data_IF_283537131805
#
_entry.id   IF_283537131805
#
_cell.length_a   1.000
_cell.length_b   1.000
_cell.length_c   1.000
_cell.angle_alpha   90.00
_cell.angle_beta   90.00
_cell.angle_gamma   90.00
#
_symmetry.space_group_name_H-M   'P 1'
#
loop_
_entity.id
_entity.type
_entity.pdbx_description
1 polymer ?
#
# COMPACT_ATOMS: atom_id res chain seq x y z
N UNK A 1 43.63 7.28 -40.99
CA UNK A 1 43.24 7.89 -42.34
C UNK A 1 42.25 8.58 -42.41
N UNK A 2 42.67 10.02 -42.20
CA UNK A 2 41.31 10.93 -41.58
C UNK A 2 40.95 11.46 -43.43
N UNK A 3 39.50 11.28 -43.37
CA UNK A 3 38.97 12.05 -44.73
C UNK A 3 37.91 13.13 -43.89
N UNK A 4 38.42 14.20 -43.64
CA UNK A 4 37.63 15.37 -43.64
C UNK A 4 37.39 15.93 -45.48
N UNK A 5 35.94 16.20 -45.81
CA UNK A 5 35.72 17.18 -46.82
C UNK A 5 35.09 18.34 -46.43
N UNK A 6 35.38 19.25 -46.59
CA UNK A 6 34.36 20.73 -45.87
C UNK A 6 34.43 21.10 -47.96
N UNK A 7 33.07 21.94 -47.95
CA UNK A 7 33.15 23.11 -49.00
C UNK A 7 31.48 23.62 -49.33
N UNK A 8 31.07 24.74 -49.00
CA UNK A 8 31.10 25.80 -48.85
C UNK A 8 30.42 26.64 -50.10
N UNK A 9 30.00 27.81 -49.63
CA UNK A 9 29.39 28.99 -50.96
C UNK A 9 28.12 28.46 -51.53
N UNK A 10 26.69 29.85 -51.60
CA UNK A 10 26.90 31.27 -51.31
C UNK A 10 25.63 31.41 -52.41
N UNK A 11 24.61 32.28 -51.72
CA UNK A 11 25.26 33.57 -51.61
C UNK A 11 24.55 34.21 -52.72
N UNK A 12 23.65 35.67 -52.98
CA UNK A 12 23.47 36.87 -53.78
C UNK A 12 22.24 36.33 -54.54
N UNK A 13 21.20 37.28 -54.45
CA UNK A 13 21.04 38.73 -54.90
C UNK A 13 19.31 38.95 -55.55
N UNK A 14 19.35 39.96 -54.49
CA UNK A 14 18.10 41.14 -54.43
C UNK A 14 17.54 41.20 -56.11
N UNK A 15 15.98 41.68 -55.90
CA UNK A 15 15.74 43.27 -56.55
C UNK A 15 14.33 43.22 -55.85
N UNK A 16 14.27 44.43 -55.80
CA UNK A 16 13.52 45.24 -55.15
C UNK A 16 12.46 45.76 -56.70
N UNK A 17 10.94 46.16 -56.46
CA UNK A 17 10.17 46.58 -57.36
C UNK A 17 9.08 45.96 -57.69
N UNK A 18 7.43 46.30 -57.84
CA UNK A 18 6.98 47.30 -57.80
C UNK A 18 5.59 47.11 -57.72
N UNK A 19 5.02 48.45 -56.81
CA UNK A 19 3.50 48.93 -57.62
C UNK A 19 2.05 47.57 -57.01
N UNK A 20 0.80 48.36 -56.65
CA UNK A 20 -0.45 48.79 -56.00
C UNK A 20 -1.14 48.45 -57.57
N UNK A 21 -1.78 47.49 -56.99
CA UNK A 21 -3.82 47.49 -57.40
C UNK A 21 -4.80 47.24 -56.56
N UNK A 22 -5.40 48.65 -56.32
CA UNK A 22 -6.11 48.38 -55.71
C UNK A 22 -7.51 47.76 -56.76
N UNK A 23 -8.82 46.84 -55.62
CA UNK A 23 -9.42 46.40 -55.93
C UNK A 23 -10.26 45.90 -54.89
N UNK A 24 -11.44 46.93 -54.80
CA UNK A 24 -11.88 45.97 -53.51
C UNK A 24 -12.81 44.84 -53.90
N UNK A 25 -12.30 44.60 -52.41
CA UNK A 25 -12.92 43.00 -52.07
C UNK A 25 -13.65 42.61 -51.24
N UNK A 26 -15.03 42.07 -50.44
CA UNK A 26 -15.76 42.17 -49.79
C UNK A 26 -15.38 41.85 -48.61
N UNK A 27 -16.08 42.28 -47.57
CA UNK A 27 -15.44 41.94 -46.01
C UNK A 27 -15.68 40.72 -45.99
N UNK A 28 -14.61 39.37 -46.36
CA UNK A 28 -14.69 38.05 -46.26
C UNK A 28 -15.70 37.42 -44.55
N UNK A 29 -16.54 37.05 -44.81
CA UNK A 29 -17.20 36.13 -43.82
C UNK A 29 -15.61 35.29 -43.14
N UNK A 30 -15.85 36.16 -42.00
CA UNK A 30 -14.72 35.86 -40.93
C UNK A 30 -14.93 34.09 -40.58
N UNK A 31 -14.72 33.13 -40.96
CA UNK A 31 -14.79 31.45 -40.86
C UNK A 31 -14.49 31.78 -38.84
N UNK A 32 -15.53 31.67 -37.90
CA UNK A 32 -15.49 31.66 -36.75
C UNK A 32 -14.93 29.65 -36.97
N UNK A 33 -13.84 29.31 -36.59
CA UNK A 33 -12.75 27.98 -36.66
C UNK A 33 -13.29 27.65 -34.86
N UNK A 34 -14.17 26.72 -34.67
CA UNK A 34 -14.55 26.29 -33.24
C UNK A 34 -12.97 25.35 -32.77
N UNK A 35 -12.53 25.96 -31.72
CA UNK A 35 -11.49 25.36 -31.40
C UNK A 35 -11.51 24.27 -31.26
N UNK A 36 -10.86 23.05 -31.66
CA UNK A 36 -10.95 21.87 -31.56
C UNK A 36 -10.65 21.86 -29.80
N UNK A 37 -11.32 20.26 -29.55
CA UNK A 37 -11.33 19.88 -28.42
C UNK A 37 -10.05 20.05 -27.80
N UNK A 38 -9.38 20.68 -26.49
CA UNK A 38 -7.91 20.77 -26.25
C UNK A 38 -7.96 19.55 -25.84
N UNK A 39 -7.00 18.14 -25.72
CA UNK A 39 -6.92 17.39 -24.93
C UNK A 39 -6.28 17.53 -23.08
N UNK A 40 -7.23 16.77 -22.96
CA UNK A 40 -8.02 16.83 -21.10
C UNK A 40 -6.22 16.50 -20.81
N UNK A 41 -5.28 17.09 -20.27
CA UNK A 41 -4.50 16.25 -19.53
C UNK A 41 -4.30 15.32 -18.44
N UNK A 42 -3.67 14.15 -18.60
CA UNK A 42 -4.08 13.06 -17.72
C UNK A 42 -3.61 13.91 -15.99
N UNK A 43 -4.67 12.92 -15.19
CA UNK A 43 -4.95 13.24 -13.91
C UNK A 43 -3.40 13.21 -13.08
N UNK A 44 -2.51 14.04 -12.72
CA UNK A 44 -1.32 13.85 -11.89
C UNK A 44 -1.56 12.63 -11.12
N UNK A 45 -0.09 11.63 -11.29
CA UNK A 45 0.20 10.93 -10.74
C UNK A 45 0.78 11.68 -9.06
N UNK A 46 0.15 10.49 -8.46
CA UNK A 46 0.19 10.59 -6.76
C UNK A 46 1.25 9.81 -6.46
N UNK A 47 0.90 8.35 -6.37
CA UNK A 47 1.92 7.13 -6.10
C UNK A 47 1.74 6.31 -7.67
N UNK A 48 2.23 5.25 -7.66
CA UNK A 48 2.03 4.37 -8.50
C UNK A 48 0.38 3.66 -8.59
N UNK A 49 -0.12 3.27 -8.99
CA UNK A 49 -1.59 3.33 -8.79
C UNK A 49 -2.52 4.13 -8.61
N UNK A 50 -1.92 5.12 -8.25
CA UNK A 50 -2.85 6.13 -7.91
C UNK A 50 -2.76 7.68 -8.15
N UNK A 51 -3.67 8.22 -8.48
CA UNK A 51 -4.02 9.63 -8.70
C UNK A 51 -4.65 10.60 -8.12
N UNK A 52 -4.96 11.82 -8.17
CA UNK A 52 -5.57 12.80 -7.42
C UNK A 52 -7.32 12.31 -7.50
N UNK A 53 -7.42 11.83 -8.52
CA UNK A 53 -9.01 11.55 -9.03
C UNK A 53 -9.38 10.10 -8.26
N UNK A 54 -8.46 9.30 -7.37
CA UNK A 54 -8.31 7.61 -6.99
C UNK A 54 -7.14 6.80 -7.70
N UNK A 55 -8.13 5.89 -7.01
CA UNK A 55 -7.21 4.51 -7.74
C UNK A 55 -7.34 4.22 -8.88
N UNK A 56 -6.71 3.73 -9.98
CA UNK A 56 -6.34 3.54 -11.41
C UNK A 56 -5.34 2.12 -11.37
N UNK A 57 -5.07 1.34 -10.22
CA UNK A 57 -4.55 0.33 -10.46
C UNK A 57 -3.73 0.21 -9.10
N UNK A 58 -4.64 -0.50 -8.32
CA UNK A 58 -4.58 -1.44 -6.96
C UNK A 58 -3.48 -2.60 -6.85
N UNK A 59 -3.34 -2.71 -8.15
CA UNK A 59 -1.84 -4.20 -8.17
C UNK A 59 -0.55 -3.22 -8.30
N UNK A 60 -0.46 -2.29 -9.17
CA UNK A 60 0.59 -1.03 -9.31
C UNK A 60 1.30 -0.50 -7.73
N UNK A 61 0.16 -0.06 -7.02
CA UNK A 61 0.08 0.59 -6.15
C UNK A 61 0.83 -0.30 -4.55
N UNK A 62 -0.01 -1.76 -4.53
CA UNK A 62 0.19 -2.97 -3.77
C UNK A 62 1.93 -2.93 -4.09
N UNK A 63 2.60 -3.89 -5.45
CA UNK A 63 3.74 -3.58 -5.79
C UNK A 63 4.46 -2.57 -5.05
N UNK A 64 4.43 -1.76 -5.27
CA UNK A 64 5.11 -0.62 -5.51
C UNK A 64 5.47 -0.21 -3.57
N UNK A 65 4.08 -0.93 -3.11
CA UNK A 65 4.20 -1.08 -1.23
C UNK A 65 5.57 -1.95 -0.84
N UNK A 66 5.21 -3.13 -2.10
CA UNK A 66 6.10 -4.22 -1.37
C UNK A 66 7.57 -3.67 -1.60
N UNK A 67 7.76 -3.50 -2.56
CA UNK A 67 9.11 -3.23 -3.11
C UNK A 67 10.14 -2.23 -1.89
N UNK A 68 8.85 -1.23 -1.88
CA UNK A 68 9.54 -0.42 -0.74
C UNK A 68 9.86 -0.73 0.71
N UNK A 69 9.29 -1.90 1.10
CA UNK A 69 9.78 -2.52 2.00
C UNK A 69 10.39 -3.39 2.28
N UNK A 70 10.44 -4.67 1.49
CA UNK A 70 11.43 -5.38 1.02
C UNK A 70 12.86 -5.14 1.79
N UNK A 71 13.60 -4.08 1.86
CA UNK A 71 14.82 -3.89 1.67
C UNK A 71 15.07 -2.86 2.68
N UNK A 72 14.16 -2.29 3.51
CA UNK A 72 14.37 -1.29 4.51
C UNK A 72 14.08 -2.25 6.08
N UNK A 73 14.47 -1.65 6.95
CA UNK A 73 14.07 -1.75 8.24
C UNK A 73 12.53 -1.25 8.49
N UNK A 74 11.37 -2.12 8.98
CA UNK A 74 10.57 -1.24 9.92
C UNK A 74 9.95 -2.08 11.41
N UNK A 75 9.12 -1.60 11.71
CA UNK A 75 7.79 -1.70 12.74
C UNK A 75 6.66 -1.68 12.08
N UNK A 76 5.81 -3.06 12.02
CA UNK A 76 4.38 -2.95 11.43
C UNK A 76 3.39 -3.19 13.04
N UNK A 77 2.62 -2.36 13.05
CA UNK A 77 1.36 -2.63 13.92
C UNK A 77 -0.19 -3.01 13.06
N UNK A 78 -0.64 -3.82 13.28
CA UNK A 78 -1.90 -4.04 13.10
C UNK A 78 -2.74 -5.35 13.99
N UNK A 79 -3.97 -4.33 13.93
CA UNK A 79 -5.34 -4.65 14.72
C UNK A 79 -6.46 -5.18 14.00
N UNK A 80 -6.68 -5.85 14.56
CA UNK A 80 -8.25 -6.47 14.01
C UNK A 80 -9.44 -6.58 14.93
N UNK A 81 -10.40 -6.01 15.19
CA UNK A 81 -11.49 -6.52 16.27
C UNK A 81 -13.13 -6.58 15.09
N UNK A 82 -13.49 -7.91 15.63
CA UNK A 82 -15.05 -8.45 15.36
C UNK A 82 -16.07 -7.95 16.71
N UNK A 83 -17.09 -7.49 16.92
CA UNK A 83 -17.65 -7.26 17.49
C UNK A 83 -19.19 -7.91 16.90
N UNK A 84 -19.90 -7.95 18.05
CA UNK A 84 -21.08 -8.45 18.11
C UNK A 84 -21.85 -7.29 17.89
N UNK A 85 -23.56 -7.01 17.40
CA UNK A 85 -24.14 -5.66 17.00
C UNK A 85 -24.64 -5.05 18.34
N UNK A 86 -24.77 -6.59 19.71
CA UNK A 86 -24.02 -5.88 21.17
C UNK A 86 -23.19 -5.29 21.98
N UNK A 87 -22.66 -5.38 20.86
CA UNK A 87 -20.45 -4.76 21.41
C UNK A 87 -19.85 -5.71 21.72
N UNK A 88 -20.20 -6.91 21.85
CA UNK A 88 -19.45 -7.92 22.72
C UNK A 88 -18.11 -8.31 21.61
N UNK A 89 -16.98 -8.36 22.01
CA UNK A 89 -15.62 -8.00 21.28
C UNK A 89 -15.54 -10.01 21.09
N UNK A 90 -15.96 -10.44 19.74
CA UNK A 90 -16.09 -11.92 19.44
C UNK A 90 -14.22 -12.05 19.33
N UNK A 91 -13.83 -11.34 18.71
CA UNK A 91 -11.95 -11.68 18.24
C UNK A 91 -11.70 -10.05 18.18
N UNK A 92 -10.87 -10.35 18.79
CA UNK A 92 -9.67 -9.35 18.54
C UNK A 92 -8.04 -9.64 18.46
N UNK A 93 -7.90 -9.35 17.42
CA UNK A 93 -5.94 -9.59 17.06
C UNK A 93 -5.23 -8.60 17.32
N UNK A 94 -4.28 -8.63 17.85
CA UNK A 94 -3.31 -7.42 17.33
C UNK A 94 -1.83 -7.98 17.02
N UNK A 95 -1.04 -7.35 16.27
CA UNK A 95 0.00 -7.60 15.12
C UNK A 95 1.34 -7.09 15.57
N UNK A 96 2.17 -7.16 16.26
CA UNK A 96 3.64 -5.94 16.35
C UNK A 96 4.31 -7.23 15.52
N UNK A 97 5.42 -6.30 14.72
CA UNK A 97 6.29 -6.69 14.15
C UNK A 97 7.22 -5.96 13.93
N UNK A 98 8.33 -6.39 14.26
CA UNK A 98 9.97 -5.91 13.41
C UNK A 98 10.62 -6.20 13.17
N UNK A 99 11.37 -5.65 12.18
CA UNK A 99 12.31 -6.18 10.92
C UNK A 99 13.47 -5.46 11.31
N UNK A 100 14.45 -5.64 10.72
CA UNK A 100 15.78 -5.92 9.76
C UNK A 100 15.41 -5.59 8.39
N UNK A 101 16.64 -4.67 7.87
CA UNK A 101 16.29 -4.94 6.22
C UNK A 101 16.22 -6.23 5.39
N UNK A 102 15.67 -6.44 4.65
CA UNK A 102 16.05 -7.76 4.10
C UNK A 102 15.26 -9.28 4.78
N UNK A 103 14.53 -8.56 6.05
CA UNK A 103 14.05 -9.82 6.99
C UNK A 103 15.61 -10.98 7.45
N UNK A 104 16.98 -9.77 7.46
CA UNK A 104 17.73 -10.96 7.97
C UNK A 104 17.67 -10.97 9.36
N UNK A 105 16.93 -10.31 10.64
CA UNK A 105 16.27 -10.55 11.35
C UNK A 105 14.97 -10.04 12.06
N UNK A 106 14.03 -10.62 12.34
CA UNK A 106 13.04 -10.06 12.88
C UNK A 106 12.63 -11.17 14.13
N UNK A 107 11.55 -9.99 14.58
CA UNK A 107 10.96 -10.75 15.27
C UNK A 107 9.22 -10.36 15.50
N UNK A 108 8.21 -11.53 15.47
CA UNK A 108 6.92 -11.08 15.23
C UNK A 108 5.55 -11.43 16.58
N UNK A 109 4.90 -11.03 17.01
CA UNK A 109 4.09 -11.19 18.17
C UNK A 109 2.75 -10.93 17.37
N UNK A 110 1.66 -12.00 17.17
CA UNK A 110 0.09 -11.65 17.51
C UNK A 110 -0.71 -12.31 18.70
N UNK A 111 -0.92 -11.32 18.92
CA UNK A 111 -1.99 -12.41 20.35
C UNK A 111 -3.61 -12.04 19.54
N UNK A 112 -4.12 -13.19 20.02
CA UNK A 112 -5.74 -13.26 19.33
C UNK A 112 -6.58 -13.72 20.99
N UNK A 113 -7.42 -12.56 20.82
CA UNK A 113 -8.60 -12.92 21.97
C UNK A 113 -10.29 -12.23 21.54
N UNK A 114 -10.57 -13.49 22.39
CA UNK A 114 -12.47 -12.84 22.12
C UNK A 114 -13.25 -13.93 22.73
N UNK A 115 -14.67 -13.89 22.36
CA UNK A 115 -15.55 -14.97 23.02
C UNK A 115 -15.60 -16.34 21.81
N UNK A 116 -14.98 -16.12 20.80
CA UNK A 116 -14.67 -16.73 19.67
C UNK A 116 -13.75 -17.68 19.55
N UNK A 117 -13.00 -17.74 20.25
CA UNK A 117 -11.37 -18.02 20.29
C UNK A 117 -10.65 -18.31 22.02
N UNK A 118 -10.10 -19.02 21.93
CA UNK A 118 -8.99 -19.39 23.12
C UNK A 118 -8.32 -18.31 23.31
N UNK A 119 -7.77 -17.60 24.11
CA UNK A 119 -6.75 -16.36 24.17
C UNK A 119 -5.20 -17.45 23.92
N UNK A 120 -4.87 -16.80 22.21
CA UNK A 120 -3.39 -17.20 21.69
C UNK A 120 -2.37 -16.26 21.84
N UNK A 121 -0.98 -16.68 21.93
CA UNK A 121 -0.17 -15.39 21.83
C UNK A 121 0.82 -16.57 20.69
N UNK A 122 0.93 -16.32 19.68
CA UNK A 122 2.25 -16.70 18.58
C UNK A 122 3.47 -15.60 18.49
N UNK A 123 4.81 -15.91 18.88
CA UNK A 123 5.43 -15.51 18.72
C UNK A 123 6.42 -16.31 17.67
N UNK A 124 6.94 -15.61 16.90
CA UNK A 124 7.92 -15.97 15.91
C UNK A 124 9.34 -14.65 15.90
N UNK A 125 10.61 -15.53 15.94
CA UNK A 125 12.02 -15.17 15.81
C UNK A 125 13.03 -15.70 14.83
N UNK A 126 13.27 -15.13 13.89
CA UNK A 126 14.65 -15.50 13.25
C UNK A 126 15.67 -14.40 13.84
N UNK A 127 16.31 -15.55 13.82
CA UNK A 127 18.10 -15.01 14.18
C UNK A 127 19.09 -15.81 13.43
N UNK A 128 20.47 -15.68 12.17
CA UNK A 128 21.38 -16.69 12.35
C UNK A 128 20.82 -17.52 11.58
N UNK A 129 19.30 -17.31 10.56
CA UNK A 129 19.26 -18.62 9.56
C UNK A 129 18.25 -19.26 10.08
N UNK A 130 17.82 -18.78 11.36
CA UNK A 130 16.64 -19.80 12.11
C UNK A 130 15.57 -19.13 12.42
N UNK A 131 14.22 -20.02 12.33
CA UNK A 131 13.26 -19.42 12.61
C UNK A 131 12.63 -20.39 13.57
N UNK A 132 11.87 -19.79 15.10
CA UNK A 132 11.77 -20.22 16.70
C UNK A 132 10.43 -19.80 16.23
N UNK A 133 9.24 -20.37 16.46
CA UNK A 133 7.88 -20.26 16.50
C UNK A 133 7.81 -20.72 17.89
N UNK A 134 7.32 -19.65 18.87
CA UNK A 134 6.20 -20.10 20.40
C UNK A 134 4.77 -20.05 20.22
N UNK A 135 4.02 -20.64 20.88
CA UNK A 135 2.42 -20.76 20.56
C UNK A 135 2.00 -20.95 21.79
N UNK A 136 1.36 -20.00 22.74
CA UNK A 136 0.66 -19.94 23.77
C UNK A 136 -0.75 -20.12 23.50
N UNK A 137 -1.44 -21.38 24.35
CA UNK A 137 -2.99 -21.51 24.07
C UNK A 137 -3.55 -21.40 25.61
N UNK A 138 -4.06 -20.58 26.29
CA UNK A 138 -4.83 -21.03 27.86
C UNK A 138 -3.45 -21.16 28.51
N UNK A 139 -2.56 -20.51 28.51
CA UNK A 139 -1.54 -20.54 29.29
C UNK A 139 -0.43 -21.88 28.82
N UNK A 140 -0.54 -22.46 28.27
CA UNK A 140 -0.16 -23.49 27.60
C UNK A 140 0.86 -23.32 26.48
N UNK A 141 2.07 -23.73 26.91
CA UNK A 141 3.37 -22.81 25.12
C UNK A 141 3.74 -24.39 24.76
N UNK A 142 3.84 -24.30 23.57
CA UNK A 142 4.71 -24.96 22.75
C UNK A 142 5.44 -24.55 21.62
N UNK A 143 6.96 -25.19 21.33
CA UNK A 143 7.96 -23.80 20.72
C UNK A 143 8.36 -25.22 19.74
N UNK A 144 8.69 -24.25 18.77
CA UNK A 144 8.74 -25.23 17.28
C UNK A 144 10.06 -24.62 16.51
N UNK A 145 10.61 -25.67 15.85
CA UNK A 145 11.42 -24.82 15.09
C UNK A 145 11.37 -24.90 13.51
N UNK A 146 10.67 -23.24 13.17
CA UNK A 146 9.64 -23.91 11.75
C UNK A 146 10.50 -23.50 10.47
N UNK A 147 11.69 -23.21 10.78
CA UNK A 147 12.79 -22.86 9.86
C UNK A 147 14.17 -23.14 10.29
N UNK A 148 14.76 -24.06 9.28
CA UNK A 148 16.56 -23.72 10.15
C UNK A 148 17.43 -24.04 8.72
N UNK A 149 18.00 -22.91 8.61
CA UNK A 149 18.99 -22.45 7.44
C UNK A 149 20.23 -23.37 7.45
N UNK A 150 20.34 -24.48 8.47
CA UNK A 150 21.28 -25.35 8.52
C UNK A 150 21.21 -26.58 8.22
N UNK A 151 20.19 -26.83 7.56
CA UNK A 151 19.66 -27.94 6.30
C UNK A 151 19.33 -29.37 7.67
N UNK A 152 18.52 -29.77 8.39
CA UNK A 152 18.38 -30.78 9.18
C UNK A 152 16.74 -31.38 8.39
N UNK A 153 16.95 -32.27 7.39
CA UNK A 153 15.50 -32.55 6.86
C UNK A 153 14.84 -31.66 5.62
N UNK A 154 14.40 -30.66 5.43
CA UNK A 154 13.80 -29.59 4.35
C UNK A 154 15.50 -28.70 4.48
N UNK A 155 14.79 -28.12 2.97
CA UNK A 155 15.47 -26.84 2.20
C UNK A 155 15.15 -25.57 3.34
N UNK A 156 16.49 -25.01 3.24
CA UNK A 156 15.93 -23.69 3.95
C UNK A 156 14.83 -23.00 3.50
N UNK A 157 13.86 -22.70 4.05
CA UNK A 157 12.74 -21.21 3.72
C UNK A 157 13.11 -20.27 4.01
N UNK A 158 12.85 -19.58 3.28
CA UNK A 158 13.37 -17.89 2.97
C UNK A 158 12.31 -17.27 4.13
N UNK A 159 13.23 -16.67 5.03
CA UNK A 159 12.98 -15.71 6.31
C UNK A 159 11.40 -15.08 6.39
N UNK A 160 11.01 -14.55 5.20
CA UNK A 160 9.37 -14.59 5.08
C UNK A 160 8.51 -15.51 4.94
N UNK A 161 9.01 -16.52 4.13
CA UNK A 161 8.13 -17.97 4.81
C UNK A 161 7.72 -18.38 5.48
N UNK A 162 9.29 -18.17 6.84
CA UNK A 162 8.96 -18.92 7.85
C UNK A 162 7.92 -17.63 9.01
N UNK A 163 7.25 -16.97 8.30
CA UNK A 163 6.02 -15.79 9.41
C UNK A 163 4.90 -16.86 9.66
N UNK A 164 4.19 -16.86 10.20
CA UNK A 164 2.61 -17.42 10.11
C UNK A 164 1.88 -16.47 9.93
N UNK A 165 2.30 -14.99 8.69
CA UNK A 165 1.20 -14.19 8.20
C UNK A 165 2.10 -13.63 7.07
N UNK A 166 1.95 -12.75 6.09
CA UNK A 166 2.28 -11.86 5.13
C UNK A 166 2.55 -10.37 5.62
N UNK A 167 4.19 -10.13 6.03
CA UNK A 167 4.29 -9.13 6.42
C UNK A 167 4.03 -7.49 5.98
N UNK A 168 3.89 -7.84 4.23
CA UNK A 168 3.44 -6.38 3.78
C UNK A 168 1.95 -6.11 3.57
N UNK A 169 1.28 -6.97 3.84
CA UNK A 169 -0.45 -7.32 3.88
C UNK A 169 -0.68 -6.96 2.50
N UNK A 170 0.14 -7.35 1.34
CA UNK A 170 0.16 -6.94 -0.35
C UNK A 170 -1.45 -7.18 -0.57
N UNK A 171 -1.47 -8.22 -0.05
CA UNK A 171 -2.95 -8.39 -1.24
C UNK A 171 -4.10 -8.02 -0.32
N UNK A 172 -3.89 -7.91 1.08
CA UNK A 172 -5.47 -7.13 1.27
C UNK A 172 -4.94 -5.68 1.13
N UNK A 173 -4.18 -5.13 1.35
CA UNK A 173 -4.22 -3.67 0.57
C UNK A 173 -4.67 -3.63 -0.95
N UNK A 174 -4.12 -4.73 -2.03
CA UNK A 174 -4.60 -4.72 -3.08
C UNK A 174 -6.18 -4.55 -2.72
N UNK A 175 -6.79 -5.28 -2.16
CA UNK A 175 -8.02 -5.68 -2.36
C UNK A 175 -9.43 -4.72 -1.69
N UNK A 176 -8.15 -3.87 -0.53
CA UNK A 176 -8.89 -2.77 0.52
C UNK A 176 -8.99 -1.74 -0.95
N UNK A 177 -7.65 -1.40 -1.53
CA UNK A 177 -7.66 -0.26 -2.67
C UNK A 177 -8.96 -0.54 -3.79
N UNK A 178 -8.94 -1.91 -4.16
CA UNK A 178 -9.61 -2.17 -5.52
C UNK A 178 -10.93 -2.10 -5.02
N UNK A 179 -11.43 -2.61 -4.05
CA UNK A 179 -12.77 -2.32 -3.70
C UNK A 179 -13.57 -1.34 -2.72
N UNK A 180 -12.53 -0.47 -2.86
CA UNK A 180 -13.25 1.07 -2.06
C UNK A 180 -13.38 2.28 -3.15
N UNK A 181 -14.75 2.93 -2.85
CA UNK A 181 -15.27 3.48 -3.79
C UNK A 181 -14.11 5.20 -3.08
N UNK A 182 -13.17 5.00 -3.28
CA UNK A 182 -11.90 6.41 -3.22
C UNK A 182 -12.77 7.68 -3.69
N UNK A 183 -12.81 8.97 -2.81
CA UNK A 183 -14.13 10.19 -2.89
C UNK A 183 -13.19 11.32 -2.98
N UNK A 184 -11.88 11.15 -2.32
CA UNK A 184 -10.90 11.75 -2.12
C UNK A 184 -9.43 11.48 -1.83
N UNK A 185 -8.64 12.14 -2.41
CA UNK A 185 -6.67 11.56 -2.68
C UNK A 185 -6.43 13.19 -2.60
N UNK A 186 -6.60 13.80 -1.27
CA UNK A 186 -5.60 14.93 -0.87
C UNK A 186 -4.51 14.92 0.04
N UNK A 187 -3.15 16.07 -0.30
CA UNK A 187 -1.96 16.18 0.56
C UNK A 187 -2.12 16.11 1.88
N UNK A 188 -2.03 15.22 2.71
CA UNK A 188 -1.68 15.10 3.97
C UNK A 188 -1.78 16.62 4.87
N UNK A 189 -2.00 16.88 5.77
CA UNK A 189 -1.55 17.97 6.58
C UNK A 189 -0.23 17.79 7.35
N UNK A 190 0.07 18.85 7.75
CA UNK A 190 1.78 19.09 8.00
C UNK A 190 1.67 18.22 9.28
N UNK A 191 0.84 17.75 10.23
CA UNK A 191 1.63 17.04 11.40
C UNK A 191 1.14 15.58 10.85
N UNK A 192 0.59 15.02 10.01
CA UNK A 192 0.67 13.81 9.28
C UNK A 192 2.23 13.79 8.56
N UNK A 193 2.84 14.62 7.69
CA UNK A 193 3.99 14.72 7.02
C UNK A 193 4.66 14.61 8.34
N UNK A 194 4.70 15.33 8.97
CA UNK A 194 5.77 15.41 10.27
C UNK A 194 5.50 13.93 11.11
N UNK A 195 4.80 13.34 11.28
CA UNK A 195 4.46 11.79 11.39
C UNK A 195 5.61 10.77 10.60
N UNK A 196 5.85 10.77 9.16
CA UNK A 196 5.66 10.07 8.30
C UNK A 196 7.44 10.87 8.02
N UNK A 197 8.05 11.93 8.05
CA UNK A 197 9.13 12.54 7.58
C UNK A 197 9.13 12.30 6.02
N UNK A 198 7.70 12.61 5.72
CA UNK A 198 8.08 12.82 3.77
C UNK A 198 6.23 13.21 3.30
N UNK A 199 6.43 13.69 2.47
CA UNK A 199 5.38 14.02 1.30
C UNK A 199 4.37 13.02 1.48
N UNK A 200 3.20 12.86 2.09
CA UNK A 200 2.31 11.67 1.91
C UNK A 200 0.89 12.48 1.61
N UNK A 201 -0.07 11.27 1.06
CA UNK A 201 -1.15 12.05 0.52
C UNK A 201 -2.52 11.06 1.60
N UNK A 202 -3.57 11.84 1.85
CA UNK A 202 -5.02 11.00 2.62
C UNK A 202 -5.51 10.69 1.68
N UNK A 203 -5.97 8.58 1.60
CA UNK A 203 -7.00 8.11 0.72
C UNK A 203 -8.32 8.49 1.21
N UNK A 204 -9.37 8.65 0.90
CA UNK A 204 -10.43 8.35 2.15
C UNK A 204 -11.78 8.25 0.99
N UNK A 205 -12.40 6.45 1.44
CA UNK A 205 -13.56 6.47 0.42
C UNK A 205 -14.92 6.26 1.58
N UNK A 206 -15.66 6.75 0.70
CA UNK A 206 -17.04 6.46 0.83
C UNK A 206 -17.97 5.34 -0.04
N UNK A 207 -17.87 4.10 1.05
CA UNK A 207 -18.34 3.12 0.60
C UNK A 207 -17.69 2.29 -0.04
N UNK A 208 -18.13 1.51 -1.06
CA UNK A 208 -17.84 0.36 -1.87
C UNK A 208 -18.00 0.55 -3.41
N UNK A 209 -17.00 -0.14 -4.33
CA UNK A 209 -17.54 -0.81 -5.72
C UNK A 209 -17.62 -1.30 -5.52
N UNK A 210 -16.97 -2.57 -4.75
CA UNK A 210 -16.77 -3.76 -5.05
C UNK A 210 -16.62 -4.17 -3.16
N UNK A 211 -18.02 -4.68 -2.74
CA UNK A 211 -18.03 -4.73 -0.93
C UNK A 211 -17.80 -6.25 -0.94
N UNK A 212 -17.43 -7.54 -1.67
CA UNK A 212 -16.22 -8.70 -1.45
C UNK A 212 -15.20 -8.69 -1.10
N UNK A 213 -14.61 -7.34 -1.50
CA UNK A 213 -12.90 -7.52 -1.19
C UNK A 213 -12.63 -7.29 0.15
N UNK A 214 -13.69 -6.60 0.86
CA UNK A 214 -13.41 -6.14 2.63
C UNK A 214 -13.69 -7.43 3.46
N UNK A 215 -14.45 -8.43 3.73
CA UNK A 215 -14.63 -9.24 4.19
C UNK A 215 -12.71 -10.13 4.10
N UNK A 216 -12.48 -10.50 5.34
CA UNK A 216 -11.33 -11.63 5.22
C UNK A 216 -11.43 -13.03 5.06
N UNK A 217 -12.90 -13.57 5.03
CA UNK A 217 -13.55 -14.68 5.34
C UNK A 217 -15.23 -14.64 4.82
N UNK A 218 -16.02 -15.69 3.99
CA UNK A 218 -17.25 -15.30 3.32
C UNK A 218 -18.49 -15.07 4.31
N UNK A 219 -19.28 -14.02 4.02
CA UNK A 219 -20.38 -13.26 4.30
C UNK A 219 -21.29 -13.15 3.27
N UNK A 220 -22.50 -13.52 4.39
CA UNK A 220 -23.77 -13.61 3.62
C UNK A 220 -23.99 -11.94 2.48
N UNK A 221 -23.55 -10.78 3.88
CA UNK A 221 -24.10 -9.28 3.48
C UNK A 221 -22.48 -8.52 3.85
N UNK A 222 -22.46 -7.43 3.28
CA UNK A 222 -21.30 -6.47 3.55
C UNK A 222 -22.08 -5.16 3.56
N UNK A 223 -21.74 -4.05 4.77
CA UNK A 223 -22.66 -2.83 4.75
C UNK A 223 -22.10 -1.93 5.15
N UNK A 224 -21.90 -1.01 5.43
CA UNK A 224 -21.49 0.09 6.18
C UNK A 224 -19.84 0.29 6.05
N UNK A 225 -19.09 -0.28 5.08
CA UNK A 225 -17.58 0.33 4.45
C UNK A 225 -17.15 1.96 4.46
N UNK A 226 -16.29 2.00 5.11
CA UNK A 226 -15.38 3.34 5.15
C UNK A 226 -13.82 2.79 5.38
N UNK A 227 -13.69 3.56 4.80
CA UNK A 227 -11.86 3.10 4.33
C UNK A 227 -10.86 4.35 4.04
N UNK A 228 -9.45 4.53 5.14
CA UNK A 228 -8.90 5.69 4.87
C UNK A 228 -7.51 4.85 4.97
N UNK A 229 -6.51 5.84 4.06
CA UNK A 229 -5.22 5.42 4.01
C UNK A 229 -4.24 6.62 4.14
N UNK A 230 -2.96 6.54 4.25
CA UNK A 230 -1.81 7.49 4.10
C UNK A 230 -1.13 6.41 3.09
N UNK A 231 -0.58 7.27 1.92
CA UNK A 231 0.21 6.69 0.74
C UNK A 231 1.56 8.10 0.21
N UNK A 232 2.37 7.49 0.55
CA UNK A 232 3.44 8.44 -0.40
C UNK A 232 4.39 8.30 -1.58
N UNK A 233 4.21 9.54 -2.06
CA UNK A 233 4.64 9.37 -3.25
C UNK A 233 5.30 7.81 -3.93
N UNK A 234 6.04 7.37 -3.44
CA UNK A 234 6.82 6.05 -3.85
C UNK A 234 6.30 4.70 -3.66
N UNK A 235 4.83 4.96 -3.33
CA UNK A 235 3.91 3.78 -2.96
C UNK A 235 3.44 3.18 -1.90
N UNK A 236 4.65 3.43 -0.96
CA UNK A 236 4.18 3.18 0.37
C UNK A 236 2.97 3.46 1.10
N UNK A 237 2.27 2.70 1.34
CA UNK A 237 1.32 3.04 2.21
C UNK A 237 1.85 2.73 3.86
N UNK A 238 1.58 3.85 4.48
CA UNK A 238 2.28 3.88 5.87
C UNK A 238 1.09 3.79 7.22
N UNK A 239 -0.88 3.79 6.33
CA UNK A 239 -1.46 3.55 7.54
C UNK A 239 -2.63 3.08 7.08
N UNK A 240 -3.47 2.41 6.99
CA UNK A 240 -4.89 2.12 6.93
C UNK A 240 -5.80 2.43 7.59
N UNK A 241 -7.23 2.70 7.72
CA UNK A 241 -8.19 2.08 8.90
C UNK A 241 -9.07 1.98 7.79
N UNK A 242 -9.80 0.50 8.02
CA UNK A 242 -10.71 -0.11 7.46
C UNK A 242 -12.03 0.04 8.56
N UNK A 243 -13.43 -0.33 8.31
CA UNK A 243 -14.72 -0.71 8.96
C UNK A 243 -16.13 -1.09 7.96
N UNK A 244 -16.28 -2.09 8.50
CA UNK A 244 -17.94 -2.71 7.88
C UNK A 244 -18.58 -3.14 8.68
N UNK A 245 -19.46 -3.58 8.23
CA UNK A 245 -20.39 -4.70 9.04
C UNK A 245 -21.02 -5.93 8.49
N UNK A 246 -20.84 -6.90 8.90
CA UNK A 246 -20.93 -8.06 7.73
C UNK A 246 -21.95 -8.83 8.14
N UNK A 247 -22.93 -9.74 7.80
CA UNK A 247 -23.85 -10.80 7.96
C UNK A 247 -22.95 -12.50 8.03
N UNK A 248 -23.21 -12.99 9.07
CA UNK A 248 -22.71 -14.15 8.85
C UNK A 248 -23.33 -15.09 9.65
N UNK A 249 -24.22 -16.54 9.42
CA UNK A 249 -24.87 -17.41 9.83
C UNK A 249 -26.10 -16.00 10.76
N UNK A 250 -26.62 -15.27 9.90
CA UNK A 250 -27.37 -14.79 10.59
C UNK A 250 -27.19 -13.66 11.85
N UNK A 251 -26.04 -13.68 11.56
CA UNK A 251 -25.43 -12.70 13.29
C UNK A 251 -24.71 -11.63 11.99
N UNK A 252 -25.19 -10.40 12.54
CA UNK A 252 -24.93 -8.79 12.27
C UNK A 252 -23.20 -9.11 13.53
N UNK A 253 -22.29 -8.67 12.78
CA UNK A 253 -20.87 -8.26 13.15
C UNK A 253 -20.46 -6.96 12.71
N UNK A 254 -19.48 -6.29 13.40
CA UNK A 254 -18.88 -5.02 13.04
C UNK A 254 -16.82 -5.51 13.10
N UNK A 255 -16.70 -5.28 11.81
CA UNK A 255 -15.34 -5.55 11.88
C UNK A 255 -14.80 -3.96 11.54
N UNK A 256 -13.36 -3.39 12.45
CA UNK A 256 -13.10 -2.79 12.70
C UNK A 256 -10.58 -3.09 12.19
N UNK A 257 -10.16 -2.66 11.28
CA UNK A 257 -8.92 -3.12 10.97
C UNK A 257 -8.45 -1.60 10.97
N UNK A 258 -7.08 -1.78 11.72
CA UNK A 258 -6.00 -0.48 11.73
C UNK A 258 -4.67 -1.43 11.20
N UNK A 259 -3.62 -0.72 10.00
CA UNK A 259 -2.57 -1.35 10.00
C UNK A 259 -1.97 0.50 10.03
N UNK A 260 -0.02 0.24 10.44
CA UNK A 260 0.96 0.35 10.39
C UNK A 260 2.28 0.36 10.29
N UNK A 261 2.73 1.00 8.90
CA UNK A 261 4.20 0.93 9.33
C UNK A 261 4.88 2.32 9.76
N UNK A 262 5.80 2.05 10.37
CA UNK A 262 6.58 3.17 10.73
C UNK A 262 7.78 2.95 11.17
N UNK A 263 8.60 3.68 11.58
CA UNK A 263 10.03 3.81 12.14
C UNK A 263 11.18 2.97 11.09
N UNK A 264 10.18 3.46 9.62
CA UNK A 264 11.08 2.51 8.32
C UNK A 264 12.16 3.16 7.71
N UNK A 265 13.19 2.31 8.30
CA UNK A 265 14.88 2.63 7.98
C UNK A 265 15.33 2.51 9.61
N UNK A 266 14.59 2.38 10.13
CA UNK A 266 15.10 3.27 11.62
C UNK A 266 15.03 1.88 12.87
N UNK A 267 14.02 0.88 12.72
CA UNK A 267 13.96 -0.08 13.11
C UNK A 267 15.08 -1.25 13.52
N UNK A 268 15.40 -1.45 14.98
CA UNK A 268 15.92 -2.66 15.36
C UNK A 268 15.27 -3.73 15.90
N UNK A 269 14.97 -5.00 15.41
CA UNK A 269 14.44 -5.97 16.17
C UNK A 269 14.79 -6.24 17.43
N UNK A 270 13.92 -6.44 18.96
CA UNK A 270 14.42 -6.30 20.03
C UNK A 270 14.34 -7.76 20.13
N UNK A 271 15.48 -8.92 19.99
CA UNK A 271 15.60 -9.65 20.01
C UNK A 271 15.85 -10.43 21.76
N UNK A 272 15.24 -10.27 22.74
CA UNK A 272 15.39 -10.57 24.14
C UNK A 272 16.06 -11.22 24.35
N UNK A 273 16.97 -11.44 24.57
CA UNK A 273 18.36 -12.69 24.79
C UNK A 273 17.99 -13.09 26.36
N UNK A 274 16.80 -13.04 26.66
CA UNK A 274 16.82 -13.74 28.13
C UNK A 274 15.37 -14.21 28.14
N UNK A 275 15.38 -15.40 27.39
CA UNK A 275 14.17 -16.36 27.76
C UNK A 275 14.75 -18.22 27.70
N UNK A 276 16.52 -18.07 26.73
CA UNK A 276 16.86 -19.64 26.91
C UNK A 276 17.29 -19.95 27.54
N UNK A 277 16.59 -20.86 28.40
CA UNK A 277 16.77 -22.37 29.31
C UNK A 277 15.50 -22.81 29.19
#
# INVERSE_FOLDING_TARGET
>A
MRRVVVVLLAGCLVTAGCTALVGPRDPAASETLTPAPVPEEPPARVAPGLTETGVTDSDALAQAHVVRLSNVSYTLWYTRTVRTGDGDVRLRQTTVFRTGANYREYVARRTVTGTSVPETELRTRWTDGRAIERTTVNETTRREVVADGRGIGAPPLPPREALFFEPTYNSRLASLFDGANVTDVSPAREEVRQTYGAPVYRVSADGATDRSQFPVAPAERVGDVGFTAVVGPEGLVYDYGVQYTVVRNGTTLRVTESLRYGEVGTTTPELDGRTER
#
